data_IF_668643623314
#
_entry.id   IF_668643623314
#
_cell.length_a   1.000
_cell.length_b   1.000
_cell.length_c   1.000
_cell.angle_alpha   90.00
_cell.angle_beta   90.00
_cell.angle_gamma   90.00
#
_symmetry.space_group_name_H-M   'P 1'
#
loop_
_entity.id
_entity.type
_entity.pdbx_description
1 polymer ?
#
# COMPACT_ATOMS: atom_id res chain seq x y z
N UNK A 1 -12.98 16.66 -2.31
CA UNK A 1 -13.34 15.12 -2.60
C UNK A 1 -12.71 15.02 -3.88
N UNK A 2 -11.48 14.71 -4.82
CA UNK A 2 -11.06 14.44 -5.97
C UNK A 2 -11.63 14.21 -7.35
N UNK A 3 -13.14 13.62 -7.14
CA UNK A 3 -13.79 13.22 -8.00
C UNK A 3 -14.95 12.32 -7.55
N UNK A 4 -16.24 12.98 -8.26
CA UNK A 4 -17.55 11.77 -7.40
C UNK A 4 -17.57 10.73 -8.20
N UNK A 5 -17.13 10.49 -9.13
CA UNK A 5 -17.02 9.01 -9.69
C UNK A 5 -15.67 8.53 -10.07
N UNK A 6 -15.07 7.34 -9.51
CA UNK A 6 -13.45 7.20 -9.88
C UNK A 6 -13.82 6.26 -11.47
N UNK A 7 -12.78 7.40 -12.28
CA UNK A 7 -12.52 6.44 -13.68
C UNK A 7 -11.29 5.66 -13.54
N UNK A 8 -11.13 4.34 -14.39
CA UNK A 8 -9.77 3.36 -14.41
C UNK A 8 -8.82 4.02 -14.35
N UNK A 9 -8.91 5.50 -14.66
CA UNK A 9 -7.28 5.77 -15.19
C UNK A 9 -6.71 7.03 -13.95
N UNK A 10 -5.43 6.40 -13.57
CA UNK A 10 -4.87 6.98 -11.97
C UNK A 10 -4.08 8.13 -12.38
N UNK A 11 -3.57 8.66 -13.52
CA UNK A 11 -2.97 9.77 -13.99
C UNK A 11 -2.74 11.06 -13.14
N UNK A 12 -4.32 11.32 -12.90
CA UNK A 12 -4.43 12.41 -11.72
C UNK A 12 -4.58 12.07 -10.41
N UNK A 13 -4.31 10.85 -9.52
CA UNK A 13 -4.08 10.85 -8.23
C UNK A 13 -2.80 10.95 -8.71
N UNK A 14 -2.15 9.99 -9.41
CA UNK A 14 -0.33 10.13 -9.25
C UNK A 14 0.38 12.12 -9.47
N UNK A 15 -0.80 12.87 -9.82
CA UNK A 15 -0.53 14.11 -10.55
C UNK A 15 -0.56 14.73 -9.16
N UNK A 16 -1.71 14.49 -8.57
CA UNK A 16 -2.06 15.03 -7.23
C UNK A 16 -1.47 14.81 -5.91
N UNK A 17 -1.05 13.36 -5.98
CA UNK A 17 -0.36 12.98 -5.03
C UNK A 17 1.36 13.80 -5.20
N UNK A 18 1.82 13.93 -6.36
CA UNK A 18 2.69 14.79 -7.08
C UNK A 18 2.83 16.26 -6.29
N UNK A 19 2.03 16.44 -6.23
CA UNK A 19 1.68 18.42 -5.78
C UNK A 19 1.58 18.72 -4.78
N UNK A 20 0.78 17.13 -4.03
CA UNK A 20 0.51 17.52 -2.40
C UNK A 20 1.72 17.10 -1.69
N UNK A 21 2.74 16.14 -2.57
CA UNK A 21 4.78 15.75 -1.74
C UNK A 21 5.41 17.43 -2.09
N UNK A 22 4.87 18.04 -2.93
CA UNK A 22 5.60 19.44 -3.18
C UNK A 22 5.20 20.61 -2.29
N UNK A 23 3.86 20.48 -1.93
CA UNK A 23 3.16 21.45 -0.69
C UNK A 23 3.37 20.80 0.46
N UNK A 24 3.79 20.18 0.79
CA UNK A 24 4.47 19.68 1.85
C UNK A 24 5.79 20.45 2.73
N UNK A 25 6.53 20.82 1.53
CA UNK A 25 8.12 21.88 2.19
C UNK A 25 7.29 23.04 2.74
N UNK A 26 6.39 23.72 1.97
CA UNK A 26 6.02 25.11 2.94
C UNK A 26 4.77 25.12 3.52
N UNK A 27 3.98 24.31 3.46
CA UNK A 27 2.11 24.17 3.83
C UNK A 27 2.08 23.53 5.03
N UNK A 28 2.78 22.37 4.92
CA UNK A 28 3.14 21.52 6.00
C UNK A 28 3.46 22.05 7.39
N UNK A 29 4.10 22.79 7.64
CA UNK A 29 4.26 23.81 8.48
C UNK A 29 3.68 24.77 9.36
N UNK A 30 2.48 24.94 8.15
CA UNK A 30 1.31 26.10 8.51
C UNK A 30 -0.09 25.55 9.08
N UNK A 31 -0.23 23.86 8.90
CA UNK A 31 -0.63 23.31 10.05
C UNK A 31 -0.52 22.55 11.34
N UNK A 32 0.71 22.73 11.29
CA UNK A 32 1.34 21.41 12.44
C UNK A 32 0.83 22.01 14.01
N UNK A 33 0.64 22.18 14.91
CA UNK A 33 0.94 22.12 16.05
C UNK A 33 2.05 23.03 16.36
N UNK A 34 2.03 24.13 16.97
CA UNK A 34 3.08 25.04 17.78
C UNK A 34 4.22 24.71 18.50
N UNK A 35 5.68 24.19 18.03
CA UNK A 35 6.63 23.75 18.45
C UNK A 35 6.82 22.21 17.61
N UNK A 36 5.69 22.33 16.67
CA UNK A 36 5.98 20.85 15.57
C UNK A 36 6.49 21.07 14.53
N UNK A 37 7.64 20.71 13.79
CA UNK A 37 8.67 21.04 12.53
C UNK A 37 8.60 19.23 11.97
N UNK A 38 8.01 19.58 10.83
CA UNK A 38 8.35 18.41 9.90
C UNK A 38 9.70 18.14 9.31
N UNK A 39 10.05 16.63 9.66
CA UNK A 39 11.44 16.16 8.98
C UNK A 39 10.86 14.80 7.76
N UNK A 40 11.34 16.28 6.62
CA UNK A 40 11.27 16.14 5.37
C UNK A 40 12.35 15.17 4.58
N UNK A 41 13.37 14.80 5.20
CA UNK A 41 14.16 13.92 4.80
C UNK A 41 13.72 12.32 5.33
N UNK A 42 12.75 12.33 6.40
CA UNK A 42 11.96 10.95 6.86
C UNK A 42 10.73 10.75 5.96
N UNK A 43 10.74 11.21 4.86
CA UNK A 43 8.89 11.33 4.41
C UNK A 43 9.05 9.63 3.46
N UNK A 44 7.45 8.73 4.22
CA UNK A 44 7.32 8.09 3.37
C UNK A 44 6.17 8.09 2.58
N UNK A 45 6.22 7.58 1.77
CA UNK A 45 4.81 7.40 0.57
C UNK A 45 4.09 5.90 0.97
N UNK A 46 2.64 5.85 1.18
CA UNK A 46 1.41 4.97 1.58
C UNK A 46 0.62 5.01 0.67
N UNK A 47 -0.05 3.59 -0.04
CA UNK A 47 -1.07 3.83 -0.21
C UNK A 47 -1.82 2.31 0.06
N UNK A 48 -3.52 2.30 -0.49
CA UNK A 48 -4.16 0.99 -0.50
C UNK A 48 -4.41 0.53 -2.15
N UNK A 49 -5.06 -0.76 -2.47
CA UNK A 49 -5.44 -0.60 -3.44
C UNK A 49 -5.03 -0.17 -4.47
N UNK A 50 -5.64 0.47 -5.29
CA UNK A 50 -5.27 1.93 -6.28
C UNK A 50 -4.50 2.77 -5.86
N UNK A 51 -4.79 3.44 -4.83
CA UNK A 51 -3.59 4.12 -3.72
C UNK A 51 -2.37 3.57 -3.56
N UNK A 52 -2.46 2.35 -3.44
CA UNK A 52 -1.06 1.27 -3.70
C UNK A 52 -0.22 1.50 -5.10
N UNK A 53 -0.89 1.36 -5.97
CA UNK A 53 -0.25 1.69 -7.45
C UNK A 53 -0.12 2.94 -7.46
N UNK A 54 -0.50 3.76 -7.06
CA UNK A 54 -0.30 5.21 -7.46
C UNK A 54 1.04 5.76 -6.83
N UNK A 55 1.40 5.11 -5.21
CA UNK A 55 1.96 5.10 -4.47
C UNK A 55 3.35 4.52 -5.00
N UNK A 56 3.38 3.63 -5.61
CA UNK A 56 4.37 3.04 -6.72
C UNK A 56 4.67 3.67 -8.14
N UNK A 57 3.60 4.18 -8.65
CA UNK A 57 4.14 4.77 -9.87
C UNK A 57 4.38 6.22 -9.63
N UNK A 58 4.20 7.01 -8.18
CA UNK A 58 4.79 8.19 -7.84
C UNK A 58 6.47 8.34 -7.65
N UNK A 59 6.55 6.58 -6.84
CA UNK A 59 7.99 6.55 -6.30
C UNK A 59 8.68 5.72 -7.61
N UNK A 60 8.35 5.32 -8.55
CA UNK A 60 9.11 5.25 -9.93
C UNK A 60 9.32 5.94 -10.76
N UNK A 61 8.57 7.28 -10.39
CA UNK A 61 8.62 9.22 -11.59
C UNK A 61 7.67 9.11 -12.27
N UNK A 62 6.60 8.49 -12.06
CA UNK A 62 5.36 8.54 -13.52
C UNK A 62 4.86 9.91 -12.79
N UNK A 63 5.02 10.74 -12.14
CA UNK A 63 5.36 12.21 -11.88
C UNK A 63 6.67 12.73 -11.09
N UNK A 64 6.67 14.13 -11.43
CA UNK A 64 7.84 14.46 -10.33
C UNK A 64 7.40 15.40 -9.31
N UNK A 65 8.48 15.04 -7.92
CA UNK A 65 8.23 15.57 -7.42
C UNK A 65 9.42 16.04 -6.41
N UNK A 66 9.39 17.51 -5.77
CA UNK A 66 11.11 18.00 -5.25
C UNK A 66 11.23 17.43 -4.18
N UNK A 67 10.77 16.85 -3.43
CA UNK A 67 11.02 15.93 -2.06
C UNK A 67 11.48 14.04 -2.64
N UNK A 68 12.37 13.25 -2.07
CA UNK A 68 12.60 12.13 -2.41
C UNK A 68 11.64 11.43 -1.05
N UNK A 69 11.25 10.21 -1.31
CA UNK A 69 10.85 9.02 -0.23
C UNK A 69 12.19 8.84 -0.48
N UNK A 70 11.98 8.38 1.29
CA UNK A 70 12.78 7.24 1.86
C UNK A 70 12.42 6.05 2.37
N UNK A 71 11.11 5.77 2.25
CA UNK A 71 10.56 4.52 2.12
C UNK A 71 8.69 4.68 1.51
N UNK A 72 8.36 3.38 0.78
CA UNK A 72 7.46 3.35 0.20
C UNK A 72 6.67 2.18 0.83
N UNK A 73 4.97 2.26 0.71
CA UNK A 73 4.39 1.48 1.02
C UNK A 73 3.12 1.03 0.51
N UNK A 74 3.34 -0.37 -0.01
CA UNK A 74 1.99 -0.55 -0.58
C UNK A 74 1.13 -1.63 -0.10
N UNK A 75 -0.12 -1.63 0.86
CA UNK A 75 -1.07 -1.96 1.36
C UNK A 75 -2.07 -2.55 0.11
N UNK A 76 -1.85 -3.74 -0.19
CA UNK A 76 -2.87 -4.68 -0.76
C UNK A 76 -3.10 -4.00 -2.21
N UNK A 77 -2.10 -3.64 -2.53
CA UNK A 77 -1.93 -2.83 -3.99
C UNK A 77 -2.12 -3.43 -5.48
N UNK A 78 -3.35 -2.99 -6.00
CA UNK A 78 -3.97 -3.10 -7.48
C UNK A 78 -3.22 -2.28 -8.77
N UNK A 79 -3.09 -2.79 -9.87
CA UNK A 79 -2.54 -2.19 -11.20
C UNK A 79 -3.77 -2.73 -12.03
N UNK A 80 -4.48 -3.51 -11.71
CA UNK A 80 -5.84 -3.31 -12.82
C UNK A 80 -6.99 -4.61 -12.45
N UNK A 81 -7.50 -5.02 -13.49
CA UNK A 81 -8.63 -5.89 -13.40
C UNK A 81 -8.03 -8.01 -13.76
N UNK A 82 -6.71 -7.39 -14.51
CA UNK A 82 -6.14 -8.82 -14.62
C UNK A 82 -4.83 -8.66 -15.37
N UNK A 83 -3.87 -9.94 -15.51
CA UNK A 83 -2.92 -9.51 -16.39
C UNK A 83 -3.17 -8.91 -17.82
N UNK A 84 -2.49 -8.24 -18.39
CA UNK A 84 -3.08 -7.69 -19.72
C UNK A 84 -4.27 -6.39 -19.80
N UNK A 85 -4.90 -6.58 -18.57
CA UNK A 85 -5.95 -5.78 -18.01
C UNK A 85 -5.47 -4.50 -17.27
N UNK A 86 -4.28 -4.11 -17.23
CA UNK A 86 -3.74 -3.19 -15.93
C UNK A 86 -4.48 -1.59 -16.24
N UNK A 87 -5.19 -0.88 -15.57
CA UNK A 87 -5.45 0.18 -15.92
C UNK A 87 -4.70 1.44 -15.97
N UNK A 88 -4.83 2.05 -16.53
CA UNK A 88 -3.59 3.28 -16.67
C UNK A 88 -3.40 3.93 -15.77
N UNK A 89 -2.32 4.70 -16.02
CA UNK A 89 -0.79 4.39 -16.48
C UNK A 89 -0.70 2.70 -15.74
N UNK A 90 -0.22 2.04 -16.92
CA UNK A 90 0.01 0.57 -15.82
C UNK A 90 1.48 0.52 -15.39
N UNK A 91 1.92 -0.20 -14.34
CA UNK A 91 3.09 -0.05 -13.26
C UNK A 91 3.71 -1.50 -13.56
N UNK A 92 2.88 -2.36 -13.03
CA UNK A 92 3.64 -4.17 -13.60
C UNK A 92 4.06 -3.78 -14.68
N UNK A 93 5.64 -4.26 -15.21
CA UNK A 93 6.20 -4.52 -16.47
C UNK A 93 6.47 -6.36 -16.46
N UNK A 94 5.79 -7.03 -14.75
CA UNK A 94 5.97 -9.03 -15.05
C UNK A 94 7.38 -9.24 -15.38
N UNK A 95 8.63 -8.10 -15.12
CA UNK A 95 10.18 -8.77 -14.67
C UNK A 95 10.34 -8.33 -13.38
N UNK A 96 10.93 -9.24 -12.96
CA UNK A 96 11.25 -9.64 -11.55
C UNK A 96 12.15 -8.51 -11.48
N UNK A 97 12.56 -7.71 -10.43
CA UNK A 97 13.32 -6.80 -9.58
C UNK A 97 13.68 -5.38 -11.03
N UNK A 98 12.35 -5.37 -11.38
CA UNK A 98 12.37 -4.19 -12.24
C UNK A 98 11.89 -2.49 -11.70
N UNK A 99 11.72 -2.90 -10.34
CA UNK A 99 11.07 -1.35 -9.84
C UNK A 99 12.87 -1.32 -9.00
N UNK A 100 12.80 -0.14 -9.75
CA UNK A 100 14.43 0.73 -9.27
C UNK A 100 14.21 1.71 -8.14
N UNK A 101 13.96 1.71 -7.10
CA UNK A 101 12.92 2.13 -6.12
C UNK A 101 13.60 3.48 -5.56
N UNK A 102 15.05 3.11 -5.45
CA UNK A 102 16.10 4.20 -4.59
C UNK A 102 15.75 3.97 -3.07
N UNK A 103 14.66 3.40 -2.38
CA UNK A 103 14.08 3.89 -1.20
C UNK A 103 14.06 1.73 -0.74
N UNK A 104 13.55 1.63 0.57
CA UNK A 104 12.85 0.08 0.78
C UNK A 104 11.32 0.54 0.65
N UNK A 105 11.22 -0.64 0.52
CA UNK A 105 9.69 -1.09 0.04
C UNK A 105 8.87 -1.66 1.21
N UNK A 106 8.14 -1.85 1.47
CA UNK A 106 7.21 -2.84 2.04
C UNK A 106 6.08 -2.53 1.09
N UNK A 107 5.28 -4.01 0.76
CA UNK A 107 4.29 -4.84 0.30
C UNK A 107 3.45 -5.46 1.13
N UNK A 108 2.34 -5.46 1.83
CA UNK A 108 1.00 -5.84 2.43
C UNK A 108 0.39 -6.34 1.55
N UNK A 109 0.22 -7.82 1.76
CA UNK A 109 -1.32 -8.60 0.83
C UNK A 109 -2.39 -9.16 1.89
N UNK A 110 -3.33 -8.97 0.99
CA UNK A 110 -4.56 -10.11 1.96
C UNK A 110 -4.88 -11.16 0.78
N UNK A 111 -4.94 -12.36 1.05
CA UNK A 111 -4.91 -13.78 0.34
C UNK A 111 -6.67 -13.75 -0.12
N UNK A 112 -6.99 -12.90 0.47
CA UNK A 112 -8.67 -14.03 0.43
C UNK A 112 -9.13 -12.09 -0.74
N UNK A 113 -8.38 -11.22 -0.56
CA UNK A 113 -8.25 -10.03 -1.52
C UNK A 113 -8.70 -10.65 -3.60
N UNK A 114 -7.68 -11.81 -3.64
CA UNK A 114 -7.08 -12.37 -4.72
C UNK A 114 -8.97 -13.04 -5.07
N UNK A 115 -9.38 -13.24 -3.95
CA UNK A 115 -10.61 -14.41 -3.80
C UNK A 115 -12.14 -13.67 -4.73
N UNK A 116 -12.68 -14.47 -5.58
CA UNK A 116 -14.05 -13.78 -6.19
C UNK A 116 -14.65 -14.32 -4.93
N UNK A 117 -15.84 -12.95 -4.56
CA UNK A 117 -16.84 -13.33 -3.35
C UNK A 117 -18.05 -14.27 -3.85
N UNK A 118 -18.43 -14.01 -5.01
CA UNK A 118 -19.75 -14.55 -6.25
C UNK A 118 -19.07 -14.32 -7.72
N UNK A 119 -20.17 -15.10 -8.14
CA UNK A 119 -19.72 -15.01 -9.61
C UNK A 119 -20.04 -14.35 -10.83
N UNK A 120 -20.53 -12.94 -9.83
CA UNK A 120 -21.27 -12.03 -10.87
C UNK A 120 -19.91 -10.77 -10.08
N UNK A 121 -19.33 -10.89 -8.97
CA UNK A 121 -18.34 -9.84 -8.71
C UNK A 121 -16.49 -10.09 -9.13
N UNK A 122 -15.58 -9.56 -9.89
CA UNK A 122 -14.57 -9.65 -9.99
C UNK A 122 -13.92 -9.95 -8.61
N UNK A 123 -12.42 -10.44 -8.37
CA UNK A 123 -11.67 -10.06 -7.14
C UNK A 123 -11.51 -8.84 -6.90
N UNK A 124 -11.37 -8.68 -6.29
CA UNK A 124 -11.15 -7.27 -5.64
C UNK A 124 -9.24 -6.69 -5.50
N UNK A 125 -8.62 -7.68 -5.27
CA UNK A 125 -6.84 -7.49 -5.76
C UNK A 125 -6.57 -9.11 -6.60
N UNK A 126 -7.36 -8.75 -7.59
CA UNK A 126 -6.52 -9.69 -8.55
C UNK A 126 -5.39 -10.40 -8.87
N UNK A 127 -5.17 -12.47 -8.34
CA UNK A 127 -3.82 -12.66 -9.06
C UNK A 127 -3.33 -12.08 -10.28
N UNK A 128 -1.83 -11.44 -10.51
CA UNK A 128 -1.52 -11.10 -11.83
C UNK A 128 -1.47 -9.75 -11.63
N UNK A 129 -2.30 -8.68 -10.75
CA UNK A 129 -2.01 -7.64 -10.90
C UNK A 129 -2.46 -6.97 -9.59
N UNK A 130 -1.52 -7.48 -8.28
CA UNK A 130 -1.80 -7.69 -7.14
C UNK A 130 -0.45 -7.13 -6.27
N UNK A 131 -0.75 -7.56 -4.88
CA UNK A 131 0.66 -7.87 -3.90
C UNK A 131 1.94 -8.74 -4.15
N UNK A 132 1.86 -9.52 -4.56
CA UNK A 132 2.80 -10.86 -5.29
C UNK A 132 3.36 -9.94 -6.42
N UNK A 133 2.68 -9.73 -7.33
CA UNK A 133 3.35 -8.77 -8.57
C UNK A 133 4.23 -7.78 -8.11
N UNK A 134 3.72 -6.58 -7.47
CA UNK A 134 4.15 -5.45 -7.11
C UNK A 134 5.85 -6.00 -6.13
N UNK A 135 5.44 -6.91 -5.40
CA UNK A 135 6.52 -7.24 -4.50
C UNK A 135 8.23 -7.95 -5.45
N UNK A 136 7.69 -9.05 -6.40
CA UNK A 136 8.08 -9.83 -7.17
C UNK A 136 9.04 -8.99 -7.73
N UNK A 137 8.53 -7.78 -8.58
CA UNK A 137 8.96 -6.64 -9.34
C UNK A 137 10.28 -5.59 -8.49
N UNK A 138 9.76 -5.40 -6.81
CA UNK A 138 10.73 -4.83 -6.10
C UNK A 138 12.33 -5.56 -6.36
N UNK A 139 13.40 -4.10 -6.52
CA UNK A 139 14.37 -4.16 -6.13
C UNK A 139 14.70 -4.33 -4.37
N UNK A 140 15.63 -5.06 -3.38
CA UNK A 140 16.06 -4.81 -2.19
C UNK A 140 16.48 -3.27 -2.02
N UNK A 141 16.16 -2.97 -0.44
CA UNK A 141 15.67 -4.03 0.47
C UNK A 141 13.88 -3.63 0.14
N UNK A 142 13.53 -5.10 0.01
CA UNK A 142 12.00 -5.08 0.39
C UNK A 142 11.40 -6.35 1.04
N UNK A 143 10.28 -5.62 1.97
CA UNK A 143 9.63 -7.12 2.26
C UNK A 143 8.02 -6.86 1.78
N UNK A 144 7.64 -8.32 2.39
CA UNK A 144 6.07 -8.71 1.96
C UNK A 144 5.64 -9.47 2.74
N UNK A 145 4.72 -8.91 3.94
CA UNK A 145 3.86 -9.57 4.47
C UNK A 145 2.31 -9.93 4.39
N UNK A 146 1.72 -10.73 3.85
CA UNK A 146 0.16 -11.95 3.50
C UNK A 146 -0.51 -12.21 4.90
N UNK A 147 -1.40 -11.54 4.79
CA UNK A 147 -2.71 -11.71 5.75
C UNK A 147 -3.32 -13.43 5.11
N UNK A 148 -3.18 -14.28 5.75
CA UNK A 148 -4.01 -15.28 5.14
C UNK A 148 -5.53 -15.62 5.11
N UNK A 149 -5.88 -15.54 6.17
CA UNK A 149 -7.38 -14.94 6.15
C UNK A 149 -8.01 -13.96 5.82
N UNK A 150 -8.05 -12.95 5.45
CA UNK A 150 -8.26 -11.99 5.19
C UNK A 150 -8.10 -11.14 3.68
N UNK A 151 -9.00 -10.24 3.79
CA UNK A 151 -9.45 -9.83 2.19
C UNK A 151 -9.32 -7.96 2.12
N UNK A 152 -9.61 -8.15 1.11
CA UNK A 152 -8.67 -6.72 0.71
C UNK A 152 -9.14 -5.21 1.06
N UNK A 153 -10.29 -5.27 2.09
CA UNK A 153 -10.92 -4.13 2.28
C UNK A 153 -11.25 -4.44 3.93
N UNK A 154 -10.39 -6.14 4.67
CA UNK A 154 -10.52 -5.50 5.76
C UNK A 154 -9.49 -4.54 6.64
N UNK A 155 -8.75 -4.34 6.05
CA UNK A 155 -7.92 -3.25 6.85
C UNK A 155 -7.89 -1.74 6.54
N UNK A 156 -9.33 -1.35 6.33
CA UNK A 156 -10.29 -0.54 6.08
C UNK A 156 -11.01 0.12 7.70
N UNK A 157 -11.42 1.09 7.83
CA UNK A 157 -12.38 2.04 9.17
C UNK A 157 -13.49 0.95 8.98
N UNK A 158 -14.45 0.33 10.25
CA UNK A 158 -14.98 0.06 10.48
C UNK A 158 -16.55 1.16 9.94
N UNK A 159 -16.39 2.33 9.82
CA UNK A 159 -17.22 3.42 9.58
C UNK A 159 -16.96 4.30 8.38
N UNK A 160 -17.43 3.28 6.99
CA UNK A 160 -17.20 4.35 5.55
C UNK A 160 -18.71 4.63 5.64
N UNK A 161 -18.43 6.03 5.74
CA UNK A 161 -19.97 6.50 5.92
C UNK A 161 -20.34 6.51 4.13
N UNK A 162 -21.95 6.67 4.26
CA UNK A 162 -22.61 6.71 3.04
C UNK A 162 -22.43 5.85 2.21
N UNK A 163 -24.04 5.50 1.36
CA UNK A 163 -24.64 3.96 0.93
C UNK A 163 -22.89 3.15 -0.02
N UNK A 164 -21.70 3.80 -0.55
CA UNK A 164 -20.48 3.29 -1.02
C UNK A 164 -20.10 2.78 -0.34
N UNK A 165 -19.75 3.55 0.93
CA UNK A 165 -18.83 3.03 2.10
C UNK A 165 -19.64 1.34 2.44
N UNK A 166 -20.93 1.62 2.79
CA UNK A 166 -21.46 0.11 2.98
C UNK A 166 -21.44 -0.62 1.69
N UNK A 167 -21.85 -0.40 0.84
CA UNK A 167 -21.12 -1.03 -0.30
C UNK A 167 -19.66 -1.94 -0.15
N UNK A 168 -18.80 -1.34 -0.07
CA UNK A 168 -17.64 -2.34 0.16
C UNK A 168 -17.68 -3.66 1.22
N UNK A 169 -18.25 -3.37 2.04
CA UNK A 169 -18.57 -4.97 2.86
C UNK A 169 -19.46 -5.75 2.38
N UNK A 170 -19.72 -5.23 1.14
CA UNK A 170 -20.02 -6.75 0.18
C UNK A 170 -19.89 -6.95 -0.85
N UNK A 171 -18.66 -6.06 -1.92
CA UNK A 171 -18.39 -6.52 -2.79
C UNK A 171 -16.97 -7.88 -2.69
N UNK A 172 -16.50 -7.43 -1.70
CA UNK A 172 -15.04 -8.71 -1.67
C UNK A 172 -15.25 -9.47 -0.51
N UNK A 173 -14.30 -10.72 -1.10
CA UNK A 173 -14.20 -12.01 0.41
C UNK A 173 -13.73 -10.93 1.24
N UNK A 174 -13.90 -11.27 2.18
CA UNK A 174 -13.52 -11.01 3.55
C UNK A 174 -13.19 -11.66 4.88
N UNK A 175 -12.60 -11.48 5.87
CA UNK A 175 -11.98 -12.63 6.90
C UNK A 175 -13.00 -12.20 8.04
N UNK A 176 -12.78 -12.74 9.33
CA UNK A 176 -13.73 -12.56 10.34
C UNK A 176 -14.14 -10.99 11.24
N UNK A 177 -12.89 -10.79 10.90
CA UNK A 177 -13.21 -9.45 11.72
C UNK A 177 -11.56 -8.56 11.20
N UNK A 178 -11.99 -7.44 11.26
CA UNK A 178 -11.20 -6.62 11.06
C UNK A 178 -10.22 -5.88 11.95
N UNK A 179 -10.86 -5.88 13.05
CA UNK A 179 -9.50 -5.02 13.92
C UNK A 179 -8.34 -5.35 13.98
N UNK A 180 -8.38 -7.11 13.97
CA UNK A 180 -7.18 -8.02 14.27
C UNK A 180 -6.44 -7.52 12.60
N UNK A 181 -7.05 -7.38 11.49
CA UNK A 181 -6.41 -6.89 10.49
C UNK A 181 -5.70 -5.39 10.54
N UNK A 182 -6.46 -4.54 11.04
CA UNK A 182 -5.90 -2.88 10.94
C UNK A 182 -4.64 -3.26 12.22
N UNK A 183 -4.50 -3.97 13.06
CA UNK A 183 -3.43 -4.09 14.27
C UNK A 183 -2.21 -4.34 13.73
N UNK A 184 -2.29 -5.41 12.79
CA UNK A 184 -1.42 -5.91 11.75
C UNK A 184 -1.01 -5.33 10.82
N UNK A 185 -1.70 -4.47 10.33
CA UNK A 185 -1.30 -3.73 9.24
C UNK A 185 -0.61 -2.37 9.84
N UNK A 186 -1.19 -1.80 10.81
CA UNK A 186 -0.67 -0.95 11.82
C UNK A 186 0.44 -1.08 12.48
N UNK A 187 0.98 -2.36 13.00
CA UNK A 187 2.06 -2.75 13.27
C UNK A 187 3.42 -3.54 12.77
N UNK A 188 3.15 -3.91 11.23
CA UNK A 188 3.86 -3.99 10.27
C UNK A 188 4.60 -2.27 9.59
N UNK A 189 3.39 -2.04 9.63
CA UNK A 189 3.87 -0.05 8.78
C UNK A 189 4.61 0.21 10.20
N UNK A 190 4.62 0.34 11.41
CA UNK A 190 5.30 1.36 12.77
C UNK A 190 6.58 0.67 12.50
N UNK A 191 6.87 -1.03 12.47
CA UNK A 191 8.12 -1.36 12.30
C UNK A 191 9.01 -1.36 11.55
N UNK A 192 8.61 -0.86 9.88
CA UNK A 192 8.97 -0.76 8.92
C UNK A 192 9.26 0.62 9.05
N UNK A 193 8.87 1.66 9.50
CA UNK A 193 9.13 3.10 9.56
C UNK A 193 9.96 3.41 10.55
N UNK A 194 9.89 2.53 11.43
CA UNK A 194 11.35 2.83 13.17
C UNK A 194 12.50 1.90 12.48
N UNK A 195 12.26 0.89 11.32
CA UNK A 195 13.33 0.53 10.45
C UNK A 195 14.23 1.35 9.90
N UNK A 196 13.50 1.78 8.46
CA UNK A 196 13.90 2.21 7.60
C UNK A 196 13.97 3.84 7.68
N UNK A 197 13.54 4.64 8.29
CA UNK A 197 13.23 6.21 8.87
C UNK A 197 13.91 5.94 9.98
N UNK A 198 13.80 5.61 11.65
CA UNK A 198 13.95 5.89 12.98
C UNK A 198 15.75 4.72 12.34
N UNK A 199 16.04 3.89 11.82
CA UNK A 199 17.69 3.11 11.80
C UNK A 199 16.87 1.69 12.99
N UNK A 200 15.88 1.79 13.67
CA UNK A 200 15.25 0.91 14.38
C UNK A 200 14.90 -0.64 13.76
N UNK A 201 15.93 -1.35 13.82
CA UNK A 201 15.44 -3.18 12.78
C UNK A 201 14.89 -3.89 13.74
N UNK A 202 14.72 -3.64 15.06
CA UNK A 202 14.33 -4.89 16.32
C UNK A 202 12.51 -5.28 15.93
N UNK A 203 12.08 -4.48 15.55
CA UNK A 203 10.59 -4.94 15.83
C UNK A 203 10.51 -5.52 14.43
N UNK A 204 10.70 -4.98 12.95
CA UNK A 204 10.56 -5.42 12.02
C UNK A 204 11.66 -7.05 11.54
N UNK A 205 12.55 -7.37 12.01
CA UNK A 205 13.57 -8.11 12.30
C UNK A 205 12.96 -9.24 12.97
N UNK A 206 11.96 -8.81 14.03
CA UNK A 206 11.07 -9.51 15.27
C UNK A 206 9.71 -10.12 14.58
N UNK A 207 9.09 -9.53 13.54
CA UNK A 207 8.36 -10.12 12.70
C UNK A 207 8.57 -10.71 12.09
N UNK A 208 9.82 -10.92 11.02
CA UNK A 208 10.51 -11.64 10.43
C UNK A 208 10.77 -13.10 10.41
N UNK A 209 10.98 -13.34 12.26
CA UNK A 209 12.27 -14.26 12.59
C UNK A 209 10.65 -14.82 13.55
N UNK A 210 9.72 -14.69 14.04
CA UNK A 210 8.89 -15.31 14.91
C UNK A 210 7.31 -14.12 14.31
N UNK A 211 6.74 -14.90 12.88
CA UNK A 211 5.35 -14.26 12.58
C UNK A 211 4.15 -14.80 13.06
N UNK A 212 4.80 -15.95 14.29
CA UNK A 212 3.35 -16.28 15.34
C UNK A 212 3.21 -15.74 16.33
N UNK A 213 3.73 -14.35 16.43
CA UNK A 213 3.58 -12.89 16.98
C UNK A 213 2.48 -12.15 16.67
N UNK A 214 2.22 -12.24 15.61
CA UNK A 214 1.18 -11.04 14.92
C UNK A 214 -0.32 -11.47 15.14
N UNK A 215 -1.34 -10.79 15.35
CA UNK A 215 -2.63 -11.16 16.02
C UNK A 215 -3.48 -11.92 15.28
N UNK A 216 -2.74 -11.98 13.64
CA UNK A 216 -3.21 -12.86 12.68
C UNK A 216 -2.51 -13.78 12.01
N UNK A 217 -2.67 -15.07 11.30
CA UNK A 217 -1.71 -16.50 10.24
C UNK A 217 -1.08 -15.21 9.35
N UNK A 218 0.05 -15.30 9.55
CA UNK A 218 0.46 -14.20 7.74
C UNK A 218 1.71 -15.64 6.84
N UNK A 219 2.01 -14.95 5.96
CA UNK A 219 3.49 -15.17 5.56
C UNK A 219 4.22 -13.85 5.55
N UNK A 220 5.55 -14.11 5.71
CA UNK A 220 6.35 -13.34 5.41
C UNK A 220 7.64 -13.72 4.19
N UNK A 221 8.21 -12.89 3.66
CA UNK A 221 9.39 -13.05 2.50
C UNK A 221 9.83 -11.34 2.68
N UNK A 222 11.38 -11.38 2.33
CA UNK A 222 12.43 -10.71 2.87
C UNK A 222 13.34 -10.67 1.07
N UNK A 223 13.54 -9.68 0.73
CA UNK A 223 14.57 -9.20 -0.53
C UNK A 223 15.73 -8.45 0.19
N UNK A 224 16.82 -8.86 0.54
CA UNK A 224 17.48 -8.17 1.31
C UNK A 224 18.79 -7.65 -0.02
#
# INVERSE_FOLDING_TARGET
MLYSVAGPDSQEEIKSAATITDWLVDGLIRVLPRGVRPNLHKLALSGHSRGGKVAFALALGYAKTSLKFSALIGVDPVDGMAMGKQTNPPVLTYRPRSFDLKMAALVIGSRLGELKKNPLFPACAPSGVSHQEFFDECQPPASHFVAKDYGHLDMLDDETKGLRGKATYCLCKSGKDRKPMRDFVGGVVVAFMRGYLGGDMKDLLLLRDKPDTCPIEISVDFLE
#
